data_IF_690592674994
#
_entry.id   IF_690592674994
#
_cell.length_a   1.000
_cell.length_b   1.000
_cell.length_c   1.000
_cell.angle_alpha   90.00
_cell.angle_beta   90.00
_cell.angle_gamma   90.00
#
_symmetry.space_group_name_H-M   'P 1'
#
loop_
_entity.id
_entity.type
_entity.pdbx_description
1 polymer ?
#
# COMPACT_ATOMS: atom_id res chain seq x y z
N UNK A 1 22.53 -7.67 -19.44
CA UNK A 1 21.47 -7.86 -18.55
C UNK A 1 21.54 -9.36 -17.64
N UNK A 2 21.84 -9.01 -16.68
CA UNK A 2 21.18 -10.30 -16.07
C UNK A 2 19.82 -10.82 -16.67
N UNK A 3 19.70 -11.71 -17.28
CA UNK A 3 17.96 -12.51 -17.19
C UNK A 3 17.72 -12.98 -16.19
N UNK A 4 16.89 -11.56 -15.78
CA UNK A 4 16.05 -11.81 -14.45
C UNK A 4 14.85 -12.98 -14.22
N UNK A 5 15.15 -14.15 -14.37
CA UNK A 5 14.17 -15.36 -13.69
C UNK A 5 13.09 -14.83 -12.73
N UNK A 6 11.73 -14.05 -13.56
CA UNK A 6 10.44 -14.08 -12.42
C UNK A 6 10.09 -15.53 -12.13
N UNK A 7 10.07 -15.38 -10.76
CA UNK A 7 9.88 -17.23 -9.84
C UNK A 7 8.42 -17.27 -10.21
N UNK A 8 8.23 -18.67 -10.40
CA UNK A 8 7.16 -19.12 -10.46
C UNK A 8 5.88 -18.49 -9.68
N UNK A 9 4.94 -17.94 -9.87
CA UNK A 9 3.36 -18.14 -8.94
C UNK A 9 3.52 -19.46 -8.28
N UNK A 10 3.18 -19.43 -6.76
CA UNK A 10 2.24 -20.44 -6.16
C UNK A 10 1.34 -20.83 -7.43
N UNK A 11 0.75 -21.92 -7.51
CA UNK A 11 -0.83 -22.26 -7.85
C UNK A 11 -1.70 -21.62 -7.08
N UNK A 12 -2.60 -20.61 -7.74
CA UNK A 12 -3.50 -20.06 -7.42
C UNK A 12 -4.61 -20.47 -7.05
N UNK A 13 -5.41 -20.54 -5.71
CA UNK A 13 -6.77 -21.09 -5.30
C UNK A 13 -7.41 -19.86 -5.72
N UNK A 14 -8.55 -20.16 -6.69
CA UNK A 14 -10.03 -19.27 -6.49
C UNK A 14 -10.59 -19.59 -5.12
N UNK A 15 -10.66 -18.15 -4.44
CA UNK A 15 -11.37 -18.09 -3.26
C UNK A 15 -12.29 -17.37 -3.36
N UNK A 16 -14.00 -18.08 -3.06
CA UNK A 16 -15.20 -17.73 -3.74
C UNK A 16 -15.20 -16.61 -2.50
N UNK A 17 -15.54 -15.27 -3.52
CA UNK A 17 -15.66 -13.79 -2.70
C UNK A 17 -17.01 -14.17 -2.04
N UNK A 18 -16.87 -13.84 -0.87
CA UNK A 18 -18.69 -14.25 0.40
C UNK A 18 -19.03 -12.74 -0.16
N UNK A 19 -20.78 -13.10 -0.26
CA UNK A 19 -21.54 -12.36 -0.23
C UNK A 19 -21.67 -11.20 0.81
N UNK A 20 -21.08 -10.80 1.19
CA UNK A 20 -20.88 -9.64 2.12
C UNK A 20 -22.11 -8.27 2.04
N UNK A 21 -23.37 -8.75 2.85
CA UNK A 21 -23.78 -8.03 2.94
C UNK A 21 -23.44 -6.61 4.13
N UNK A 22 -24.20 -5.44 3.58
CA UNK A 22 -23.89 -4.17 4.22
C UNK A 22 -23.95 -4.71 5.83
N UNK A 23 -22.54 -4.71 6.35
CA UNK A 23 -22.73 -4.94 7.87
C UNK A 23 -23.09 -3.71 8.25
N UNK A 24 -24.07 -3.55 9.43
CA UNK A 24 -24.65 -2.69 10.22
C UNK A 24 -24.19 -2.82 11.83
N UNK A 25 -22.75 -2.26 11.71
CA UNK A 25 -21.35 -2.71 13.08
C UNK A 25 -22.34 -2.09 14.45
N UNK A 26 -22.46 -2.63 15.07
CA UNK A 26 -22.57 -1.89 16.81
C UNK A 26 -21.45 -1.99 17.26
N UNK A 27 -21.07 -1.57 17.31
CA UNK A 27 -19.42 -1.96 18.12
C UNK A 27 -17.80 -2.25 17.18
N UNK A 28 -17.13 -2.07 18.10
CA UNK A 28 -15.71 -2.70 17.54
C UNK A 28 -15.83 -3.84 16.32
N UNK A 29 -15.42 -3.82 15.02
CA UNK A 29 -15.12 -5.11 13.99
C UNK A 29 -14.52 -6.06 14.63
N UNK A 30 -15.39 -6.85 14.86
CA UNK A 30 -14.67 -8.65 15.53
C UNK A 30 -14.90 -9.00 14.22
N UNK A 31 -13.88 -9.73 13.71
CA UNK A 31 -13.89 -10.83 12.26
C UNK A 31 -14.70 -11.81 13.10
N UNK A 32 -15.80 -12.39 12.24
CA UNK A 32 -16.83 -13.66 12.33
C UNK A 32 -15.99 -14.62 11.52
N UNK A 33 -15.58 -15.85 12.76
CA UNK A 33 -15.18 -17.13 12.61
C UNK A 33 -15.66 -17.46 11.12
N UNK A 34 -17.43 -17.33 10.99
CA UNK A 34 -17.72 -18.07 10.13
C UNK A 34 -17.63 -17.28 8.57
N UNK A 35 -16.84 -16.05 8.47
CA UNK A 35 -16.71 -15.41 7.58
C UNK A 35 -15.37 -15.43 6.89
N UNK A 36 -14.28 -16.22 8.54
CA UNK A 36 -12.99 -16.02 8.25
C UNK A 36 -12.91 -17.72 7.04
N UNK A 37 -13.69 -18.56 8.08
CA UNK A 37 -13.50 -20.07 6.75
C UNK A 37 -14.22 -20.15 5.96
N UNK A 38 -15.18 -19.07 5.39
CA UNK A 38 -15.64 -18.87 4.09
C UNK A 38 -14.61 -18.27 3.15
N UNK A 39 -14.05 -17.26 3.80
CA UNK A 39 -12.31 -16.70 2.89
C UNK A 39 -11.41 -18.20 2.70
N UNK A 40 -11.22 -19.43 3.17
CA UNK A 40 -10.15 -19.74 3.80
C UNK A 40 -9.12 -19.43 4.54
N UNK A 41 -9.22 -18.64 5.28
CA UNK A 41 -8.21 -17.87 6.58
C UNK A 41 -9.08 -18.75 7.70
N UNK A 42 -7.17 -19.02 8.59
CA UNK A 42 -6.03 -18.52 8.27
C UNK A 42 -5.99 -19.85 6.47
N UNK A 43 -4.74 -19.88 6.16
CA UNK A 43 -4.77 -21.02 5.15
C UNK A 43 -4.11 -22.37 6.23
N UNK A 44 -3.48 -23.25 5.28
CA UNK A 44 -2.95 -24.36 5.96
C UNK A 44 -1.72 -24.64 6.32
N UNK A 45 -0.68 -24.96 7.02
CA UNK A 45 0.55 -24.71 7.44
C UNK A 45 1.39 -25.35 6.63
N UNK A 46 2.14 -25.09 5.25
CA UNK A 46 3.44 -26.14 5.16
C UNK A 46 4.11 -26.95 5.96
N UNK A 47 4.41 -28.33 4.76
CA UNK A 47 5.31 -29.21 5.38
C UNK A 47 6.42 -28.51 6.25
N UNK A 48 6.99 -29.12 7.61
CA UNK A 48 8.27 -28.36 8.07
C UNK A 48 8.05 -26.66 8.51
N UNK A 49 6.76 -26.00 8.73
CA UNK A 49 6.15 -24.97 8.66
C UNK A 49 7.72 -24.14 9.80
N UNK A 50 7.64 -24.73 10.94
CA UNK A 50 8.24 -24.14 11.93
C UNK A 50 10.00 -23.96 11.65
N UNK A 51 10.58 -24.70 10.68
CA UNK A 51 12.02 -24.46 10.33
C UNK A 51 11.73 -23.93 9.11
N UNK A 52 10.89 -23.66 8.52
CA UNK A 52 10.49 -22.65 7.24
C UNK A 52 10.72 -21.13 7.70
N UNK A 53 9.17 -21.18 8.85
CA UNK A 53 9.29 -20.04 9.31
C UNK A 53 10.71 -19.46 10.54
N UNK A 54 11.43 -20.17 11.07
CA UNK A 54 12.98 -19.60 11.56
C UNK A 54 13.62 -19.38 10.88
N UNK A 55 13.86 -20.20 9.57
CA UNK A 55 15.10 -19.93 8.58
C UNK A 55 14.58 -18.46 8.17
N UNK A 56 13.45 -17.89 7.73
CA UNK A 56 13.02 -17.11 7.08
C UNK A 56 13.36 -15.71 7.90
N UNK A 57 12.88 -16.01 9.31
CA UNK A 57 12.80 -15.13 10.03
C UNK A 57 14.80 -14.34 10.23
N UNK A 58 15.14 -16.07 9.86
CA UNK A 58 16.66 -15.63 10.50
C UNK A 58 17.45 -14.60 9.00
N UNK A 59 16.76 -15.14 7.96
CA UNK A 59 17.19 -14.28 7.00
C UNK A 59 16.63 -13.30 6.83
N UNK A 60 15.64 -12.88 7.05
CA UNK A 60 15.14 -11.02 6.92
C UNK A 60 15.76 -10.40 8.19
N UNK A 61 15.85 -11.22 9.04
CA UNK A 61 17.11 -10.33 10.12
C UNK A 61 18.54 -10.01 9.62
N UNK A 62 18.57 -10.92 8.53
CA UNK A 62 20.17 -10.83 8.04
C UNK A 62 20.43 -9.81 7.21
N UNK A 63 19.30 -9.79 6.27
CA UNK A 63 19.19 -9.21 5.02
C UNK A 63 18.79 -7.89 5.34
N UNK A 64 17.66 -7.44 6.40
CA UNK A 64 17.11 -6.34 6.35
C UNK A 64 18.14 -5.75 7.83
N UNK A 65 18.94 -4.74 7.85
CA UNK A 65 19.63 -4.54 9.14
C UNK A 65 18.96 -3.50 9.64
N UNK A 66 18.35 -3.15 9.38
CA UNK A 66 16.93 -2.13 9.95
C UNK A 66 16.09 -2.67 11.18
N UNK A 67 15.45 -3.85 10.40
CA UNK A 67 14.64 -4.80 11.32
C UNK A 67 15.41 -5.64 12.57
N UNK A 68 16.60 -5.75 12.75
CA UNK A 68 17.30 -6.70 13.94
C UNK A 68 18.04 -5.13 14.78
N UNK A 69 18.10 -4.02 13.54
CA UNK A 69 18.35 -2.62 15.20
C UNK A 69 17.02 -2.32 15.86
N UNK A 70 15.49 -2.47 15.17
CA UNK A 70 14.52 -2.45 16.00
C UNK A 70 13.87 -3.43 16.79
N UNK A 71 14.18 -4.62 16.45
CA UNK A 71 14.09 -5.92 17.39
C UNK A 71 14.81 -5.65 18.47
N UNK A 72 16.10 -5.25 18.33
CA UNK A 72 17.07 -5.29 19.19
C UNK A 72 17.15 -4.02 20.48
N UNK A 73 16.88 -2.83 20.14
CA UNK A 73 16.64 -1.46 20.05
C UNK A 73 15.28 -0.86 21.33
N UNK A 74 14.43 -1.65 20.99
CA UNK A 74 13.25 -1.17 21.90
C UNK A 74 13.55 -1.17 23.38
N UNK A 75 13.10 -0.32 24.08
CA UNK A 75 13.08 -0.64 25.55
C UNK A 75 11.98 -0.64 26.23
N UNK A 76 10.96 -0.68 25.49
CA UNK A 76 9.37 -0.56 26.35
C UNK A 76 8.89 0.17 26.62
N UNK A 77 9.12 1.67 26.15
CA UNK A 77 9.13 2.93 26.79
C UNK A 77 7.57 3.11 26.53
N UNK A 78 6.76 2.61 25.96
CA UNK A 78 5.31 2.89 26.10
C UNK A 78 4.79 4.07 25.24
N UNK A 79 5.91 4.80 24.76
CA UNK A 79 5.71 6.29 23.47
C UNK A 79 4.72 5.78 22.64
N UNK A 80 4.83 4.91 21.31
CA UNK A 80 3.74 4.38 20.62
C UNK A 80 2.30 3.84 21.08
N UNK A 81 2.27 3.39 22.69
CA UNK A 81 1.10 2.98 23.15
C UNK A 81 -0.38 3.59 22.28
N UNK A 82 -0.73 5.10 22.48
CA UNK A 82 -1.32 6.32 22.50
C UNK A 82 -2.31 6.23 21.04
N UNK A 83 -0.58 6.01 20.58
CA UNK A 83 -0.38 6.19 18.50
C UNK A 83 -1.48 5.25 17.59
N UNK A 84 -1.29 4.01 18.17
CA UNK A 84 -1.96 2.95 17.41
C UNK A 84 -4.06 3.32 17.32
N UNK A 85 -4.44 3.34 16.14
CA UNK A 85 -5.60 3.89 16.43
C UNK A 85 -6.01 2.30 16.46
N UNK A 86 -6.00 1.34 15.92
CA UNK A 86 -6.10 0.11 16.30
C UNK A 86 -6.24 -0.66 18.19
N UNK A 87 -5.42 -0.17 18.92
CA UNK A 87 -5.21 0.07 20.09
C UNK A 87 -6.07 1.34 21.06
N UNK A 88 -6.58 2.27 20.26
CA UNK A 88 -7.55 3.05 20.84
C UNK A 88 -8.46 2.73 20.99
N UNK A 89 -9.34 2.03 19.36
CA UNK A 89 -10.80 1.21 19.16
C UNK A 89 -10.90 0.26 19.69
N UNK A 90 -10.06 -0.70 20.00
CA UNK A 90 -9.67 -2.02 20.53
C UNK A 90 -10.03 -1.94 22.38
N UNK A 91 -9.17 -1.34 22.28
CA UNK A 91 -8.41 -1.43 23.66
C UNK A 91 -7.67 -2.78 24.23
N UNK A 92 -7.65 -3.81 23.44
CA UNK A 92 -6.56 -4.85 23.54
C UNK A 92 -4.99 -4.37 23.76
N UNK A 93 -4.41 -4.88 24.59
CA UNK A 93 -3.42 -4.31 24.73
C UNK A 93 -2.17 -5.21 24.09
N UNK A 94 -2.88 -6.35 23.46
CA UNK A 94 -1.48 -6.90 22.35
C UNK A 94 -1.49 -6.05 20.74
N UNK A 95 -2.57 -5.25 20.55
CA UNK A 95 -2.82 -4.29 19.65
C UNK A 95 -1.82 -3.09 19.90
N UNK A 96 -1.08 -2.63 21.00
CA UNK A 96 -0.21 -2.23 21.31
C UNK A 96 0.90 -1.67 20.25
N UNK A 97 1.83 -1.20 19.51
CA UNK A 97 3.10 -1.58 18.64
C UNK A 97 4.24 -1.88 19.32
N UNK A 98 4.51 -1.71 20.60
CA UNK A 98 5.52 -2.25 21.72
C UNK A 98 5.27 -4.06 21.94
N UNK A 99 3.85 -3.93 22.16
CA UNK A 99 3.42 -5.29 21.95
C UNK A 99 3.73 -6.55 20.36
N UNK A 100 3.06 -5.58 19.76
CA UNK A 100 3.08 -6.41 18.43
C UNK A 100 5.07 -6.62 17.96
N UNK A 101 5.86 -5.50 18.69
CA UNK A 101 7.14 -5.69 18.50
C UNK A 101 7.41 -7.11 19.18
N UNK A 102 6.61 -7.44 20.44
CA UNK A 102 7.71 -7.92 21.59
C UNK A 102 7.10 -9.56 20.86
N UNK A 103 6.04 -9.35 19.86
CA UNK A 103 5.36 -11.11 19.25
C UNK A 103 7.11 -11.40 18.24
N UNK A 104 6.93 -10.53 17.72
CA UNK A 104 8.38 -11.03 16.70
C UNK A 104 9.50 -11.40 17.21
N UNK A 105 9.80 -10.18 18.34
CA UNK A 105 11.29 -10.68 19.19
C UNK A 105 11.20 -11.60 19.65
N UNK A 106 10.25 -12.09 20.60
CA UNK A 106 10.38 -12.93 21.47
C UNK A 106 10.63 -14.22 20.78
N UNK A 107 10.44 -14.64 19.16
CA UNK A 107 10.67 -15.59 18.97
C UNK A 107 11.98 -15.40 18.48
N UNK A 108 12.26 -14.22 17.70
CA UNK A 108 13.22 -13.82 17.55
C UNK A 108 14.90 -14.05 18.04
N UNK A 109 14.73 -13.84 19.62
CA UNK A 109 15.22 -14.04 20.65
C UNK A 109 15.32 -15.27 21.04
N UNK A 110 14.73 -16.00 20.85
CA UNK A 110 14.76 -17.66 21.08
C UNK A 110 15.51 -18.30 19.91
N UNK A 111 15.33 -18.33 18.53
CA UNK A 111 16.33 -19.22 17.35
C UNK A 111 17.39 -18.26 17.20
N UNK A 112 17.50 -16.95 17.20
CA UNK A 112 18.50 -15.96 16.73
C UNK A 112 19.61 -15.56 17.47
N UNK A 113 19.25 -15.28 18.70
CA UNK A 113 20.24 -15.09 19.96
C UNK A 113 21.32 -15.92 20.43
N UNK A 114 22.29 -15.28 20.73
CA UNK A 114 23.33 -16.16 21.64
C UNK A 114 22.58 -16.68 22.54
N UNK A 115 22.00 -15.91 23.39
CA UNK A 115 21.83 -15.87 24.99
C UNK A 115 20.25 -17.09 24.69
N UNK A 116 19.90 -16.47 23.67
CA UNK A 116 18.50 -17.59 23.46
C UNK A 116 18.59 -19.10 23.36
N UNK A 117 19.87 -19.04 22.77
CA UNK A 117 20.21 -20.74 22.44
C UNK A 117 20.40 -21.27 23.06
N UNK A 118 21.12 -20.61 24.29
CA UNK A 118 21.66 -21.50 25.67
C UNK A 118 20.63 -21.42 26.56
N UNK A 119 19.88 -20.50 27.08
CA UNK A 119 18.73 -20.51 27.89
C UNK A 119 17.44 -20.93 27.67
N UNK A 120 17.15 -21.78 25.99
CA UNK A 120 16.21 -22.42 25.75
C UNK A 120 16.54 -24.05 26.15
N UNK A 121 17.84 -24.40 26.30
CA UNK A 121 18.16 -25.35 26.24
C UNK A 121 18.32 -25.92 27.93
N UNK A 122 18.14 -24.77 28.89
CA UNK A 122 18.31 -24.85 29.89
C UNK A 122 16.80 -24.46 30.42
N UNK A 123 15.43 -24.74 29.92
CA UNK A 123 14.27 -23.87 30.20
C UNK A 123 14.31 -22.66 30.84
N UNK A 124 15.17 -22.07 30.46
CA UNK A 124 15.35 -20.45 31.18
C UNK A 124 14.90 -19.01 29.98
N UNK A 125 14.47 -19.79 29.33
CA UNK A 125 14.39 -18.56 27.91
C UNK A 125 13.17 -17.16 28.48
N UNK A 126 12.15 -17.70 29.45
CA UNK A 126 11.58 -16.57 30.01
C UNK A 126 12.24 -15.48 30.90
N UNK A 127 13.96 -15.66 31.06
CA UNK A 127 14.39 -14.76 31.54
C UNK A 127 15.07 -13.63 30.46
N UNK A 128 14.84 -13.57 29.33
CA UNK A 128 14.99 -12.83 28.14
C UNK A 128 13.81 -12.07 27.68
N UNK A 129 12.75 -12.92 28.09
CA UNK A 129 11.40 -12.57 26.99
C UNK A 129 11.80 -13.78 26.00
N UNK A 130 12.27 -14.80 25.61
CA UNK A 130 11.59 -15.49 24.41
C UNK A 130 10.90 -16.27 24.44
N UNK A 131 10.19 -16.73 23.42
CA UNK A 131 9.40 -17.79 23.24
C UNK A 131 9.69 -18.69 22.09
N UNK A 132 9.04 -20.05 22.53
CA UNK A 132 9.50 -21.07 21.31
C UNK A 132 8.23 -20.93 20.46
N UNK A 133 8.65 -20.85 19.13
CA UNK A 133 7.15 -20.87 17.86
C UNK A 133 6.32 -21.80 18.64
N UNK A 134 5.33 -21.93 18.10
CA UNK A 134 4.06 -22.96 18.12
C UNK A 134 2.90 -22.44 17.48
N UNK A 135 1.82 -23.28 16.84
CA UNK A 135 0.67 -22.93 16.35
C UNK A 135 0.13 -21.44 17.09
N UNK A 136 -0.02 -21.81 18.21
CA UNK A 136 -0.68 -20.85 18.95
C UNK A 136 0.19 -19.39 18.52
N UNK A 137 1.35 -19.18 18.72
CA UNK A 137 2.14 -18.40 18.19
C UNK A 137 1.70 -17.49 17.11
N UNK A 138 1.61 -18.66 15.89
CA UNK A 138 1.22 -17.92 14.58
C UNK A 138 0.07 -17.29 14.37
N UNK A 139 -1.12 -18.36 15.33
CA UNK A 139 -2.19 -17.47 15.10
C UNK A 139 -2.89 -15.96 16.43
N UNK A 140 -1.45 -15.65 17.20
CA UNK A 140 -1.40 -14.57 17.58
C UNK A 140 -0.50 -13.76 16.53
N UNK A 141 0.36 -14.44 16.01
CA UNK A 141 0.76 -13.68 14.57
C UNK A 141 0.02 -12.88 13.79
N UNK A 142 -0.77 -14.28 13.04
CA UNK A 142 -1.72 -13.82 12.13
C UNK A 142 -2.68 -12.52 12.69
N UNK A 143 -3.37 -12.67 13.80
CA UNK A 143 -4.65 -11.96 14.42
C UNK A 143 -3.68 -10.35 14.25
N UNK A 144 -2.84 -10.38 15.08
CA UNK A 144 -2.25 -9.14 15.50
C UNK A 144 -1.20 -8.38 14.69
N UNK A 145 -0.59 -9.01 13.67
CA UNK A 145 0.45 -8.22 12.32
C UNK A 145 -0.83 -7.80 11.06
N UNK A 146 -1.90 -8.56 11.15
CA UNK A 146 -2.86 -8.24 9.83
C UNK A 146 -3.68 -6.72 10.18
N UNK A 147 -3.88 -6.58 11.69
CA UNK A 147 -4.63 -5.79 11.90
C UNK A 147 -3.97 -4.77 12.16
N UNK A 148 -2.19 -4.50 11.88
CA UNK A 148 -1.52 -3.48 11.73
C UNK A 148 -2.01 -2.78 10.25
N UNK A 149 -2.36 -1.52 10.26
CA UNK A 149 -2.86 -0.79 9.09
C UNK A 149 -1.22 -0.63 8.50
N UNK A 150 0.20 -0.46 8.95
CA UNK A 150 1.11 0.30 8.64
C UNK A 150 1.29 1.48 8.07
N UNK A 151 0.27 2.04 9.06
CA UNK A 151 0.12 3.93 8.76
C UNK A 151 1.27 4.47 9.39
N UNK A 152 2.55 3.74 10.46
CA UNK A 152 3.43 4.07 10.68
C UNK A 152 3.54 5.55 11.80
N UNK A 153 2.57 5.52 12.67
CA UNK A 153 2.30 6.46 13.02
C UNK A 153 2.80 6.51 13.85
N UNK A 154 2.56 5.05 14.82
CA UNK A 154 3.59 4.56 15.87
C UNK A 154 5.53 5.03 15.64
N UNK A 155 5.67 4.66 14.61
CA UNK A 155 7.52 4.87 14.15
C UNK A 155 8.10 6.62 14.05
N UNK A 156 6.91 7.76 13.71
CA UNK A 156 7.06 8.80 14.09
C UNK A 156 7.05 9.30 15.38
N UNK A 157 6.15 9.02 16.22
CA UNK A 157 6.51 9.09 17.79
C UNK A 157 7.28 8.75 18.41
N UNK A 158 8.11 7.36 17.94
CA UNK A 158 8.67 6.52 18.56
C UNK A 158 10.35 7.34 18.74
N UNK A 159 10.87 7.56 20.12
CA UNK A 159 12.28 8.40 20.33
C UNK A 159 13.17 7.79 19.75
N UNK A 160 13.11 6.09 19.52
CA UNK A 160 14.43 5.16 18.99
C UNK A 160 13.99 5.48 17.88
N UNK A 161 13.48 5.82 16.92
CA UNK A 161 13.02 5.17 15.51
C UNK A 161 12.44 4.63 14.83
N UNK A 162 12.20 2.95 15.70
CA UNK A 162 11.81 2.28 15.50
C UNK A 162 10.49 1.99 14.86
N UNK A 163 10.44 1.30 13.58
CA UNK A 163 9.34 1.15 12.33
C UNK A 163 9.06 0.29 12.62
N UNK A 164 7.68 0.23 13.25
CA UNK A 164 7.14 -0.98 13.49
C UNK A 164 6.22 -1.41 12.68
N UNK A 165 5.82 -0.89 11.31
CA UNK A 165 5.13 -1.38 10.38
C UNK A 165 6.05 -2.24 9.34
N UNK A 166 7.20 -1.81 9.29
CA UNK A 166 8.70 -2.89 8.97
C UNK A 166 8.58 -4.53 9.83
N UNK A 167 8.59 -4.41 11.01
CA UNK A 167 8.33 -5.23 11.93
C UNK A 167 6.82 -6.19 11.24
N UNK A 168 6.03 -5.45 11.17
CA UNK A 168 4.80 -6.11 11.32
C UNK A 168 4.75 -6.88 9.45
N UNK A 169 5.49 -6.01 8.58
CA UNK A 169 5.99 -6.49 6.99
C UNK A 169 6.41 -7.78 7.32
N UNK A 170 7.94 -7.56 8.60
CA UNK A 170 8.24 -9.04 8.49
C UNK A 170 7.59 -10.51 8.38
N UNK A 171 6.98 -10.10 9.88
CA UNK A 171 5.84 -10.87 10.40
C UNK A 171 5.36 -11.69 9.26
N UNK A 172 4.49 -11.20 8.55
CA UNK A 172 3.51 -11.19 7.86
C UNK A 172 4.38 -11.77 6.21
N UNK A 173 5.26 -11.77 5.73
CA UNK A 173 6.46 -12.70 4.74
C UNK A 173 6.72 -13.61 5.31
N UNK A 174 6.94 -14.17 6.74
CA UNK A 174 6.97 -15.32 7.99
C UNK A 174 5.96 -15.86 7.18
N UNK A 175 4.84 -15.31 7.67
CA UNK A 175 3.34 -15.73 7.55
C UNK A 175 2.77 -16.09 6.69
N UNK A 176 3.00 -15.47 5.13
CA UNK A 176 2.80 -15.94 4.00
C UNK A 176 3.91 -17.38 3.45
N UNK A 177 4.79 -17.27 3.81
CA UNK A 177 6.01 -18.31 3.42
C UNK A 177 5.48 -19.56 4.10
N UNK A 178 4.66 -19.58 5.10
CA UNK A 178 4.31 -20.99 5.64
C UNK A 178 3.34 -21.19 5.69
N UNK A 179 2.67 -20.57 4.31
CA UNK A 179 0.98 -21.21 3.74
C UNK A 179 -0.02 -20.54 4.65
N UNK A 180 0.04 -19.66 5.72
CA UNK A 180 -0.95 -18.51 6.80
C UNK A 180 -0.73 -17.36 5.86
N UNK A 181 -0.56 -16.65 5.06
CA UNK A 181 -0.94 -15.70 4.42
C UNK A 181 -2.24 -15.13 4.30
N UNK A 182 -2.13 -13.92 3.49
CA UNK A 182 -3.91 -13.53 3.43
C UNK A 182 -3.57 -13.52 2.03
N UNK A 183 -4.63 -14.48 1.88
CA UNK A 183 -5.14 -15.32 0.55
C UNK A 183 -6.01 -14.58 -0.72
N UNK A 184 -6.48 -13.45 -0.20
CA UNK A 184 -7.28 -12.23 -0.71
C UNK A 184 -6.13 -11.26 -1.86
N UNK A 185 -5.01 -11.26 -1.24
CA UNK A 185 -3.97 -10.02 -1.43
C UNK A 185 -3.04 -11.26 -2.59
N UNK A 186 -3.13 -12.11 -2.10
CA UNK A 186 -2.43 -13.54 -3.34
C UNK A 186 -3.17 -13.39 -4.38
N UNK A 187 -4.28 -13.57 -3.83
CA UNK A 187 -4.82 -14.09 -5.24
C UNK A 187 -5.24 -12.36 -6.24
N UNK A 188 -5.05 -10.98 -5.75
CA UNK A 188 -5.38 -10.20 -6.44
C UNK A 188 -3.62 -10.02 -7.41
N UNK A 189 -2.73 -10.25 -6.80
CA UNK A 189 -1.12 -9.98 -6.96
C UNK A 189 -1.28 -11.56 -8.16
N UNK A 190 -1.82 -12.63 -8.40
CA UNK A 190 -1.99 -13.47 -9.26
C UNK A 190 -2.69 -12.94 -10.32
N UNK A 191 -3.96 -12.49 -10.08
CA UNK A 191 -4.66 -11.84 -11.31
C UNK A 191 -3.72 -10.94 -11.90
N UNK A 192 -3.15 -9.59 -10.79
CA UNK A 192 -2.61 -8.89 -11.72
C UNK A 192 -0.82 -9.04 -12.38
N UNK A 193 -0.40 -10.08 -12.20
CA UNK A 193 0.70 -11.04 -12.85
C UNK A 193 0.01 -11.82 -14.02
N UNK A 194 -0.82 -12.28 -13.77
CA UNK A 194 -1.38 -13.38 -15.09
C UNK A 194 -2.36 -12.37 -16.21
N UNK A 195 -2.97 -11.14 -15.43
CA UNK A 195 -4.04 -10.65 -16.61
C UNK A 195 -3.87 -8.85 -16.96
N UNK A 196 -2.56 -7.83 -15.90
CA UNK A 196 -2.05 -6.99 -15.29
C UNK A 196 -3.45 -6.23 -14.81
N UNK A 197 -4.56 -6.61 -14.24
CA UNK A 197 -5.32 -5.79 -13.40
C UNK A 197 -5.55 -6.53 -12.15
N UNK A 198 -5.90 -6.30 -11.08
CA UNK A 198 -6.33 -6.42 -9.58
C UNK A 198 -7.95 -6.99 -9.87
N UNK A 199 -8.51 -6.67 -10.83
CA UNK A 199 -9.84 -7.13 -10.98
C UNK A 199 -10.27 -8.86 -11.97
N UNK A 200 -9.02 -8.75 -13.26
CA UNK A 200 -8.62 -10.21 -13.82
C UNK A 200 -9.58 -9.80 -14.89
N UNK A 201 -9.74 -8.45 -15.36
CA UNK A 201 -10.56 -8.22 -16.61
C UNK A 201 -9.49 -8.27 -17.79
N UNK A 202 -10.29 -9.06 -18.96
CA UNK A 202 -8.92 -8.68 -20.40
C UNK A 202 -9.59 -7.72 -21.12
N UNK A 203 -8.06 -6.98 -21.51
CA UNK A 203 -8.80 -5.67 -22.24
C UNK A 203 -9.68 -5.36 -22.94
N UNK A 204 -10.47 -6.34 -23.84
CA UNK A 204 -11.62 -5.72 -24.73
C UNK A 204 -12.51 -5.70 -22.87
N UNK A 205 -12.95 -6.01 -22.12
CA UNK A 205 -13.93 -5.90 -21.01
C UNK A 205 -13.22 -4.51 -20.36
N UNK A 206 -12.17 -4.37 -20.53
CA UNK A 206 -11.25 -3.02 -19.85
C UNK A 206 -11.54 -1.84 -21.39
N UNK A 207 -11.46 -1.88 -21.89
CA UNK A 207 -11.83 -0.97 -23.30
C UNK A 207 -13.12 -0.58 -22.91
N UNK A 208 -13.76 -1.88 -22.83
CA UNK A 208 -15.78 -1.51 -23.62
C UNK A 208 -15.68 -0.19 -22.07
N UNK A 209 -15.32 -0.72 -20.79
CA UNK A 209 -15.86 0.11 -19.75
C UNK A 209 -15.28 1.47 -19.72
N UNK A 210 -13.69 1.59 -20.30
CA UNK A 210 -13.86 2.77 -20.59
C UNK A 210 -14.27 3.66 -21.71
N UNK A 211 -14.98 3.35 -22.50
CA UNK A 211 -15.49 3.65 -23.59
C UNK A 211 -17.12 4.35 -22.54
N UNK A 212 -17.78 3.47 -21.91
CA UNK A 212 -18.37 3.88 -21.33
C UNK A 212 -18.46 5.31 -20.62
N UNK A 213 -17.47 5.23 -20.01
CA UNK A 213 -16.57 6.79 -18.86
C UNK A 213 -16.79 7.60 -19.99
N UNK A 214 -16.12 7.65 -21.18
CA UNK A 214 -15.80 8.40 -22.45
C UNK A 214 -17.21 9.49 -22.61
N UNK A 215 -18.53 8.03 -23.06
CA UNK A 215 -19.77 8.89 -23.02
C UNK A 215 -20.18 9.33 -21.99
N UNK A 216 -19.91 8.85 -20.56
CA UNK A 216 -20.52 9.55 -19.39
C UNK A 216 -19.88 10.89 -18.99
N UNK A 217 -18.59 11.33 -19.86
CA UNK A 217 -18.14 12.36 -19.45
C UNK A 217 -18.60 13.37 -20.64
N UNK A 218 -18.61 12.09 -22.17
CA UNK A 218 -19.43 13.78 -23.07
C UNK A 218 -20.65 14.52 -22.45
N UNK A 219 -21.63 13.11 -22.32
CA UNK A 219 -23.39 13.61 -21.42
C UNK A 219 -22.81 14.79 -20.24
N UNK A 220 -21.81 14.97 -19.32
CA UNK A 220 -21.86 15.90 -18.49
C UNK A 220 -21.39 16.85 -18.25
N UNK A 221 -19.90 17.17 -19.70
CA UNK A 221 -19.51 17.98 -20.21
C UNK A 221 -19.58 18.86 -21.54
N UNK A 222 -20.48 17.89 -22.30
CA UNK A 222 -20.58 18.46 -23.70
C UNK A 222 -19.34 18.41 -24.70
N UNK A 223 -18.35 17.91 -24.28
CA UNK A 223 -16.97 17.58 -24.86
C UNK A 223 -16.83 15.97 -24.94
N UNK A 224 -16.13 15.47 -25.99
CA UNK A 224 -15.68 14.05 -25.77
C UNK A 224 -14.49 14.01 -25.31
N UNK A 225 -14.37 13.39 -24.18
CA UNK A 225 -12.65 13.46 -23.57
C UNK A 225 -12.48 11.73 -23.89
N UNK A 226 -11.17 11.81 -24.34
CA UNK A 226 -10.88 10.07 -24.37
C UNK A 226 -10.02 9.54 -23.15
N UNK A 227 -10.26 8.18 -22.83
CA UNK A 227 -9.52 7.64 -21.99
C UNK A 227 -8.86 6.58 -22.59
N UNK A 228 -7.62 6.73 -23.23
CA UNK A 228 -6.56 6.48 -24.32
C UNK A 228 -6.12 4.71 -23.25
N UNK A 229 -6.34 3.58 -23.49
CA UNK A 229 -6.04 2.14 -23.26
C UNK A 229 -4.65 1.76 -24.27
N UNK A 230 -3.41 1.39 -23.98
CA UNK A 230 -2.25 0.74 -24.64
C UNK A 230 -1.77 1.96 -25.63
N UNK A 231 -2.00 3.24 -25.95
CA UNK A 231 -1.30 3.79 -26.53
C UNK A 231 -0.06 4.16 -26.97
N UNK A 232 0.89 3.72 -28.15
CA UNK A 232 2.26 3.78 -28.11
C UNK A 232 2.76 4.75 -28.05
N UNK A 233 3.45 5.91 -27.88
CA UNK A 233 4.64 7.42 -27.78
C UNK A 233 3.22 8.18 -27.45
N UNK A 234 2.32 7.50 -26.22
CA UNK A 234 2.57 8.60 -25.04
C UNK A 234 2.74 9.00 -24.59
N UNK A 235 3.15 10.37 -23.62
CA UNK A 235 4.35 10.62 -22.99
C UNK A 235 3.87 10.34 -20.97
N UNK A 236 2.88 10.17 -20.87
CA UNK A 236 2.67 9.93 -19.76
C UNK A 236 1.69 8.52 -19.50
N UNK A 237 1.98 7.52 -18.78
CA UNK A 237 1.63 5.99 -18.60
C UNK A 237 0.86 6.85 -16.98
N UNK A 238 -0.30 6.33 -17.39
CA UNK A 238 -1.40 6.65 -15.43
C UNK A 238 -1.78 5.52 -15.21
N UNK A 239 -0.83 4.89 -13.97
CA UNK A 239 -1.35 3.97 -13.01
C UNK A 239 -2.16 3.94 -11.95
N UNK A 240 -3.02 3.79 -12.59
CA UNK A 240 -4.20 3.88 -10.76
C UNK A 240 -4.25 2.61 -10.75
N UNK A 241 -5.11 2.23 -9.41
CA UNK A 241 -5.79 0.95 -9.02
C UNK A 241 -6.97 0.65 -9.87
N UNK A 242 -7.04 -0.57 -10.35
CA UNK A 242 -8.69 -1.07 -10.71
C UNK A 242 -9.81 -0.42 -10.29
N UNK A 243 -9.95 -0.41 -9.04
CA UNK A 243 -10.93 0.34 -8.28
C UNK A 243 -11.72 1.73 -9.07
N UNK A 244 -10.68 2.26 -9.75
CA UNK A 244 -11.01 3.99 -10.39
C UNK A 244 -11.34 3.08 -11.44
N UNK A 245 -11.96 2.22 -12.56
CA UNK A 245 -12.60 1.46 -13.23
C UNK A 245 -14.22 1.25 -12.85
N UNK A 246 -14.51 1.17 -12.17
CA UNK A 246 -15.61 0.35 -11.48
C UNK A 246 -16.25 1.40 -10.41
N UNK A 247 -15.51 1.44 -9.38
CA UNK A 247 -16.39 1.65 -8.03
C UNK A 247 -16.40 2.66 -7.51
N UNK A 248 -17.16 3.36 -6.89
CA UNK A 248 -17.83 4.91 -6.79
C UNK A 248 -17.11 4.77 -5.46
N UNK A 249 -16.50 6.23 -4.80
CA UNK A 249 -16.44 7.47 -5.91
C UNK A 249 -14.91 7.43 -6.84
N UNK A 250 -14.39 6.12 -6.90
CA UNK A 250 -13.13 5.43 -7.17
C UNK A 250 -12.67 6.10 -9.14
N UNK A 251 -14.46 6.05 -9.65
CA UNK A 251 -14.59 6.18 -11.01
C UNK A 251 -14.54 8.24 -11.01
N UNK A 252 -14.89 9.14 -10.22
CA UNK A 252 -14.98 10.18 -9.95
C UNK A 252 -13.39 10.93 -9.96
N UNK A 253 -12.58 9.65 -9.75
CA UNK A 253 -11.38 10.17 -9.86
C UNK A 253 -10.20 10.25 -10.93
N UNK A 254 -11.03 8.79 -11.81
CA UNK A 254 -10.48 8.57 -12.99
C UNK A 254 -10.67 9.92 -14.12
N UNK A 255 -12.29 9.79 -13.89
CA UNK A 255 -13.19 11.21 -14.85
C UNK A 255 -12.13 12.67 -14.71
N UNK A 256 -12.10 12.60 -13.39
CA UNK A 256 -11.14 14.11 -12.91
C UNK A 256 -9.97 14.11 -13.69
N UNK A 257 -9.03 13.24 -13.68
CA UNK A 257 -8.13 13.20 -14.43
C UNK A 257 -7.96 12.80 -15.55
N UNK A 258 -9.01 11.86 -16.20
CA UNK A 258 -9.43 12.25 -17.96
C UNK A 258 -9.58 14.01 -18.28
N UNK A 259 -10.53 14.24 -17.58
CA UNK A 259 -11.10 16.04 -17.88
C UNK A 259 -9.31 16.90 -17.49
N UNK A 260 -8.74 16.86 -16.69
CA UNK A 260 -7.17 17.69 -15.84
C UNK A 260 -6.55 17.88 -17.39
N UNK A 261 -6.21 16.15 -17.72
CA UNK A 261 -5.32 16.04 -18.93
C UNK A 261 -5.65 16.51 -20.79
N UNK A 262 -6.91 16.24 -20.88
CA UNK A 262 -7.77 16.72 -21.49
C UNK A 262 -7.85 18.01 -21.73
N UNK A 263 -8.02 18.92 -20.93
CA UNK A 263 -7.67 20.54 -20.88
C UNK A 263 -6.19 21.04 -21.03
N UNK A 264 -5.50 20.64 -20.41
CA UNK A 264 -4.08 20.67 -20.46
C UNK A 264 -3.04 20.20 -21.85
N UNK A 265 -3.50 19.62 -22.49
CA UNK A 265 -3.40 19.00 -24.03
C UNK A 265 -2.25 17.40 -23.80
N UNK A 266 -2.52 17.53 -22.52
CA UNK A 266 -1.63 15.92 -22.17
C UNK A 266 -1.73 14.82 -23.23
N UNK A 267 -0.73 14.12 -23.52
CA UNK A 267 -0.53 12.77 -24.22
C UNK A 267 -0.41 11.90 -23.36
N UNK A 268 -1.52 11.65 -22.49
CA UNK A 268 -1.48 10.39 -21.94
C UNK A 268 -1.99 8.70 -22.54
N UNK A 269 -1.49 7.63 -21.71
CA UNK A 269 -2.59 6.96 -21.44
C UNK A 269 -2.75 5.88 -20.10
N UNK A 270 -3.49 5.05 -20.31
CA UNK A 270 -3.28 3.21 -19.37
C UNK A 270 -3.02 2.54 -19.84
N UNK A 271 -2.61 1.49 -19.07
CA UNK A 271 -2.02 0.24 -19.45
C UNK A 271 -3.38 -0.79 -19.16
N UNK A 272 -3.61 -2.13 -20.17
CA UNK A 272 -4.26 -3.28 -19.58
C UNK A 272 -3.45 -4.30 -18.87
N UNK A 273 -1.90 -3.89 -18.94
CA UNK A 273 -1.12 -5.31 -18.58
C UNK A 273 -0.31 -4.26 -17.41
N UNK A 274 -0.48 -2.82 -16.59
CA UNK A 274 0.21 -2.37 -15.36
C UNK A 274 -0.71 -2.13 -14.69
N UNK A 275 -1.83 -2.34 -13.72
CA UNK A 275 -2.72 -1.24 -12.63
C UNK A 275 -1.30 -1.53 -11.28
N UNK A 276 -1.93 -0.37 -10.55
CA UNK A 276 -1.27 -0.22 -9.41
C UNK A 276 -1.93 -1.24 -8.45
N UNK A 277 -1.13 -2.40 -8.25
CA UNK A 277 -1.28 -3.18 -6.90
C UNK A 277 0.40 -3.55 -6.04
N UNK A 278 0.93 -2.76 -6.88
CA UNK A 278 2.56 -3.02 -5.57
C UNK A 278 1.94 -3.31 -3.68
N UNK A 279 0.81 -2.20 -3.26
CA UNK A 279 0.42 -2.21 -1.93
C UNK A 279 -0.15 -3.63 -1.64
N UNK A 280 -0.48 -4.51 -2.47
CA UNK A 280 -0.74 -5.99 -2.08
C UNK A 280 0.46 -6.91 -1.43
N UNK A 281 1.64 -6.35 -2.42
CA UNK A 281 2.90 -7.30 -1.81
C UNK A 281 3.27 -6.77 -0.65
N UNK A 282 2.98 -5.21 -0.32
CA UNK A 282 3.15 -4.78 1.18
C UNK A 282 2.10 -5.75 2.37
N UNK A 283 1.30 -5.56 1.64
CA UNK A 283 0.33 -6.38 2.77
C UNK A 283 0.54 -7.49 3.06
N UNK A 284 1.05 -8.30 2.26
CA UNK A 284 1.77 -9.73 2.54
C UNK A 284 2.94 -9.52 3.34
N UNK A 285 3.99 -8.75 3.02
CA UNK A 285 4.99 -8.21 3.48
C UNK A 285 6.33 -8.70 2.59
N UNK A 286 5.41 -9.15 1.39
CA UNK A 286 6.51 -9.83 0.18
C UNK A 286 6.74 -9.10 -0.75
N UNK A 287 8.55 -8.66 -0.79
CA UNK A 287 9.10 -7.71 -1.13
C UNK A 287 9.66 -8.47 -2.32
N UNK A 288 9.20 -9.72 -2.94
CA UNK A 288 9.64 -10.48 -4.02
C UNK A 288 8.13 -10.16 -5.08
N UNK A 289 6.96 -10.57 -4.27
CA UNK A 289 6.03 -9.93 -5.39
C UNK A 289 5.25 -8.27 -5.14
N UNK A 290 6.23 -7.59 -4.31
CA UNK A 290 5.74 -6.17 -4.85
C UNK A 290 7.04 -6.09 -5.97
N UNK A 291 7.68 -6.78 -6.23
CA UNK A 291 9.03 -6.75 -7.31
C UNK A 291 8.28 -6.74 -8.64
N UNK A 292 7.25 -7.89 -8.42
CA UNK A 292 6.58 -8.10 -9.44
C UNK A 292 5.56 -7.43 -10.36
N UNK A 293 5.00 -6.98 -9.35
CA UNK A 293 3.48 -6.20 -9.53
C UNK A 293 4.50 -4.84 -10.55
N UNK A 294 5.98 -4.36 -9.49
CA UNK A 294 6.42 -2.97 -10.25
C UNK A 294 6.99 -2.82 -11.15
N UNK A 295 7.65 -4.53 -11.60
CA UNK A 295 8.35 -5.11 -12.67
C UNK A 295 7.12 -4.76 -14.10
N UNK A 296 5.93 -5.11 -14.48
CA UNK A 296 5.36 -5.02 -14.93
C UNK A 296 4.54 -3.62 -15.58
N UNK A 297 4.87 -2.57 -14.50
CA UNK A 297 4.66 -1.38 -14.63
C UNK A 297 5.94 -0.90 -15.64
N UNK A 298 6.93 -1.44 -15.06
CA UNK A 298 8.35 -1.17 -15.84
C UNK A 298 8.13 -0.96 -17.53
N UNK A 299 7.84 -2.74 -17.43
CA UNK A 299 7.57 -3.35 -19.02
C UNK A 299 6.50 -2.61 -19.79
N UNK A 300 5.60 -2.73 -19.04
CA UNK A 300 4.28 -1.59 -19.59
C UNK A 300 4.94 -0.02 -20.28
N UNK A 301 5.61 0.79 -19.48
CA UNK A 301 6.15 1.85 -19.59
C UNK A 301 7.25 1.26 -21.06
N UNK A 302 7.93 0.66 -20.69
CA UNK A 302 8.73 0.85 -21.62
C UNK A 302 8.30 0.14 -23.40
N UNK A 303 7.39 -0.89 -23.17
CA UNK A 303 6.37 -1.11 -24.66
C UNK A 303 5.90 0.27 -25.12
N UNK A 304 5.17 0.82 -24.23
CA UNK A 304 4.59 2.04 -24.54
C UNK A 304 5.40 3.28 -24.72
N UNK A 305 6.47 2.93 -24.74
CA UNK A 305 7.58 4.66 -24.68
C UNK A 305 6.97 5.59 -24.43
N UNK A 306 6.43 5.01 -23.25
CA UNK A 306 6.41 6.44 -22.00
C UNK A 306 7.24 7.43 -21.63
N UNK A 307 7.59 8.84 -21.26
CA UNK A 307 8.95 9.20 -20.97
C UNK A 307 8.30 9.82 -19.33
N UNK A 308 7.07 9.91 -18.79
CA UNK A 308 6.56 9.68 -17.56
C UNK A 308 6.12 8.58 -16.67
N UNK A 309 5.91 8.15 -15.74
CA UNK A 309 4.71 7.04 -15.17
C UNK A 309 4.44 8.47 -13.89
N UNK A 310 2.88 8.30 -14.14
CA UNK A 310 2.45 9.01 -12.76
C UNK A 310 1.15 8.43 -11.88
N UNK A 311 1.10 7.76 -10.92
CA UNK A 311 0.49 7.17 -10.06
C UNK A 311 -0.82 7.97 -9.62
N UNK A 312 -2.19 7.32 -9.63
CA UNK A 312 -3.10 7.80 -8.99
C UNK A 312 -3.35 8.15 -7.58
N UNK A 313 -4.74 8.33 -7.31
CA UNK A 313 -5.11 8.68 -5.90
C UNK A 313 -3.99 8.04 -4.37
N UNK A 314 -4.31 6.48 -5.05
CA UNK A 314 -3.81 5.53 -3.73
C UNK A 314 -2.79 5.73 -2.83
N UNK A 315 -2.97 6.14 -1.64
CA UNK A 315 -1.51 6.30 -0.92
C UNK A 315 -0.52 5.02 -0.44
N UNK A 316 -1.53 3.93 -0.48
CA UNK A 316 -0.56 2.61 -0.16
C UNK A 316 0.41 2.50 -1.82
N UNK A 317 -0.16 3.13 -2.53
CA UNK A 317 0.46 2.28 -3.59
C UNK A 317 1.23 2.86 -4.25
N UNK A 318 1.10 4.63 -4.01
CA UNK A 318 2.04 5.82 -4.04
C UNK A 318 3.45 5.32 -3.05
N UNK A 319 3.21 4.90 -1.44
CA UNK A 319 4.32 4.78 -0.82
C UNK A 319 5.31 3.50 -1.24
N UNK A 320 4.33 2.59 -2.06
CA UNK A 320 5.45 1.39 -2.57
C UNK A 320 5.50 2.40 -4.30
N UNK A 321 5.45 3.04 -5.06
CA UNK A 321 5.79 3.23 -6.10
C UNK A 321 7.01 4.39 -5.53
N UNK A 322 7.05 5.08 -4.78
CA UNK A 322 7.96 6.64 -4.30
C UNK A 322 9.32 5.57 -3.20
N UNK A 323 8.42 4.52 -2.60
CA UNK A 323 9.76 3.95 -1.77
C UNK A 323 10.64 2.49 -1.95
N UNK A 324 9.90 1.87 -3.08
CA UNK A 324 10.38 0.71 -3.31
C UNK A 324 10.74 0.56 -5.12
N UNK A 325 9.51 1.75 -5.98
CA UNK A 325 9.31 1.00 -7.08
C UNK A 325 11.18 1.33 -7.76
N UNK A 326 11.80 1.91 -7.76
CA UNK A 326 13.22 2.51 -8.61
C UNK A 326 14.24 1.33 -7.72
N UNK A 327 14.29 0.97 -6.62
CA UNK A 327 14.86 -0.26 -5.84
C UNK A 327 14.21 -1.50 -6.18
N UNK A 328 13.47 -2.08 -6.36
CA UNK A 328 12.66 -3.10 -6.65
C UNK A 328 12.96 -3.51 -8.68
N UNK A 329 12.23 -2.19 -9.44
CA UNK A 329 11.99 -3.02 -10.66
C UNK A 329 12.94 -1.88 -11.49
N UNK A 330 14.03 -0.91 -10.68
CA UNK A 330 14.49 0.09 -11.59
C UNK A 330 16.08 -0.64 -12.69
N UNK A 331 16.49 0.44 -12.95
CA UNK A 331 16.78 1.59 -13.44
C UNK A 331 15.63 2.20 -14.39
N UNK A 332 14.77 3.54 -14.31
CA UNK A 332 14.18 4.38 -14.51
C UNK A 332 14.54 5.09 -15.65
N UNK A 333 15.69 4.99 -16.39
CA UNK A 333 16.92 5.73 -17.06
C UNK A 333 16.08 5.55 -18.63
N UNK A 334 15.26 5.60 -18.65
CA UNK A 334 14.81 5.55 -19.98
C UNK A 334 13.74 6.85 -19.55
N UNK A 335 13.34 7.48 -18.77
CA UNK A 335 12.18 8.23 -18.27
C UNK A 335 13.07 9.69 -18.88
N UNK A 336 12.06 10.42 -18.91
CA UNK A 336 12.72 12.03 -19.51
C UNK A 336 13.64 12.70 -18.10
N UNK A 337 14.45 12.94 -18.12
CA UNK A 337 15.34 13.06 -17.38
C UNK A 337 14.79 14.29 -16.39
N UNK A 338 13.67 14.71 -16.68
CA UNK A 338 13.24 16.50 -15.46
C UNK A 338 12.21 15.59 -14.97
N UNK A 339 11.79 13.96 -15.17
CA UNK A 339 11.19 13.12 -14.26
C UNK A 339 11.36 11.93 -14.31
N UNK A 340 12.60 11.62 -13.70
CA UNK A 340 13.05 10.29 -13.58
C UNK A 340 12.75 9.73 -12.13
N UNK A 341 11.74 9.96 -12.07
CA UNK A 341 10.99 9.00 -10.99
C UNK A 341 9.59 9.02 -11.32
N UNK A 342 8.89 8.26 -10.96
CA UNK A 342 7.16 8.79 -10.81
C UNK A 342 7.06 9.56 -10.11
N UNK A 343 6.13 10.07 -10.33
CA UNK A 343 4.93 11.21 -9.65
C UNK A 343 3.61 10.69 -9.12
N UNK A 344 3.58 11.91 -8.40
CA UNK A 344 1.93 11.84 -7.76
C UNK A 344 0.76 12.32 -8.65
N UNK A 345 -0.08 11.83 -9.01
CA UNK A 345 -0.97 12.97 -9.52
C UNK A 345 -1.59 14.33 -8.98
N UNK A 346 -1.43 14.12 -8.19
CA UNK A 346 -1.71 15.75 -7.28
C UNK A 346 -0.47 16.61 -7.56
N UNK A 347 1.11 15.92 -7.85
CA UNK A 347 1.94 17.18 -8.40
C UNK A 347 1.71 17.04 -9.61
N UNK A 348 0.71 16.87 -10.78
CA UNK A 348 1.01 16.66 -11.82
C UNK A 348 -0.24 17.93 -12.04
N UNK A 349 -1.12 17.68 -11.46
CA UNK A 349 -2.74 18.98 -11.31
C UNK A 349 -1.68 20.07 -10.64
N UNK A 350 -0.65 19.98 -9.44
CA UNK A 350 -0.57 21.47 -9.01
C UNK A 350 0.12 22.32 -10.11
N UNK A 351 1.26 21.36 -10.24
CA UNK A 351 2.15 22.15 -11.10
C UNK A 351 1.27 22.35 -12.91
N UNK A 352 0.54 21.88 -12.86
CA UNK A 352 -0.75 22.20 -14.29
C UNK A 352 -1.67 23.60 -13.96
N UNK A 353 -1.96 23.57 -12.36
CA UNK A 353 -2.84 25.08 -11.56
C UNK A 353 -1.66 25.87 -11.77
N UNK A 354 -0.62 25.81 -10.90
CA UNK A 354 0.48 27.09 -11.30
C UNK A 354 1.29 27.57 -12.47
N UNK A 355 1.08 26.65 -13.20
CA UNK A 355 1.39 27.23 -14.71
C UNK A 355 0.10 27.81 -15.60
N UNK A 356 -0.96 28.19 -15.07
CA UNK A 356 -2.59 28.43 -15.61
C UNK A 356 -3.03 27.33 -17.17
N UNK A 357 -2.52 26.38 -16.67
CA UNK A 357 -3.17 25.11 -17.59
C UNK A 357 -4.16 24.77 -17.51
N UNK A 358 -4.71 25.24 -16.46
CA UNK A 358 -6.19 24.93 -15.90
C UNK A 358 -7.60 26.16 -16.03
N UNK A 359 -8.22 26.06 -16.60
CA UNK A 359 -9.37 27.32 -16.14
C UNK A 359 -10.13 26.54 -14.78
N UNK A 360 -10.04 27.20 -13.91
CA UNK A 360 -10.70 26.56 -12.59
C UNK A 360 -11.40 28.20 -12.02
N UNK A 361 -12.70 27.84 -11.79
CA UNK A 361 -14.02 28.63 -10.92
C UNK A 361 -14.04 27.84 -9.67
N UNK A 362 -13.27 28.51 -8.50
CA UNK A 362 -13.74 27.96 -6.96
C UNK A 362 -14.81 28.35 -6.45
N UNK A 363 -15.53 29.59 -7.58
CA UNK A 363 -16.86 29.57 -6.65
C UNK A 363 -17.55 28.66 -7.17
N UNK A 364 -17.50 28.04 -7.95
CA UNK A 364 -18.63 27.26 -8.14
C UNK A 364 -18.52 25.99 -7.26
N UNK A 365 -18.19 25.51 -6.20
CA UNK A 365 -17.72 25.08 -4.73
C UNK A 365 -18.15 25.60 -3.39
N UNK A 366 -18.72 27.30 -3.76
CA UNK A 366 -19.19 27.97 -3.02
C UNK A 366 -20.13 27.24 -1.56
N UNK A 367 -20.69 26.20 -2.56
CA UNK A 367 -22.17 26.04 -1.75
C UNK A 367 -21.29 24.78 -0.92
N UNK A 368 -20.39 24.34 -0.58
CA UNK A 368 -19.43 23.12 0.27
C UNK A 368 -18.52 23.72 1.15
N UNK A 369 -18.46 23.35 2.08
CA UNK A 369 -17.14 23.59 3.01
C UNK A 369 -16.65 22.30 3.24
N UNK A 370 -15.13 22.41 2.92
CA UNK A 370 -14.25 21.12 2.37
C UNK A 370 -13.25 21.02 3.52
N UNK A 371 -13.27 19.87 4.08
CA UNK A 371 -11.76 19.41 5.03
C UNK A 371 -10.67 18.66 4.33
N UNK A 372 -9.51 18.69 4.94
CA UNK A 372 -8.41 17.32 4.28
C UNK A 372 -8.11 16.48 5.40
N UNK A 373 -7.98 15.05 5.26
CA UNK A 373 -7.78 13.96 5.94
C UNK A 373 -5.92 14.21 5.57
N UNK A 374 -5.13 14.13 5.55
CA UNK A 374 -3.77 13.26 5.29
C UNK A 374 -3.86 12.18 5.17
N UNK A 375 -3.58 11.58 3.90
CA UNK A 375 -3.17 9.98 4.25
C UNK A 375 -2.35 9.20 4.50
N UNK A 376 -2.36 8.61 5.81
CA UNK A 376 -1.41 8.14 6.47
C UNK A 376 0.15 7.77 5.51
N UNK A 377 -0.17 6.97 4.33
CA UNK A 377 1.10 6.27 4.05
C UNK A 377 1.70 7.38 3.09
N UNK A 378 0.64 8.79 2.37
CA UNK A 378 1.59 9.78 1.78
C UNK A 378 2.07 10.53 2.64
N UNK A 379 1.32 11.45 3.93
CA UNK A 379 2.17 11.95 4.78
C UNK A 379 3.33 11.79 5.49
N UNK A 380 3.58 9.93 5.78
CA UNK A 380 4.48 9.40 6.62
C UNK A 380 5.47 9.08 5.59
N UNK A 381 5.29 8.41 4.17
CA UNK A 381 5.80 7.59 3.63
C UNK A 381 6.50 7.97 2.47
N UNK A 382 6.09 8.73 1.69
CA UNK A 382 6.19 9.99 1.08
C UNK A 382 6.90 11.01 1.04
N UNK A 383 7.03 11.82 -0.30
CA UNK A 383 7.08 13.01 -1.11
C UNK A 383 6.45 13.88 -2.07
N UNK A 384 5.89 14.60 -2.04
CA UNK A 384 5.33 15.06 -3.61
C UNK A 384 6.29 16.77 -3.74
N UNK A 385 6.25 17.16 -4.70
CA UNK A 385 7.37 17.64 -5.23
C UNK A 385 8.93 17.90 -4.77
N UNK A 386 9.07 19.40 -5.04
CA UNK A 386 10.57 19.51 -5.12
C UNK A 386 10.66 20.25 -3.96
N UNK A 387 9.93 20.55 -2.89
CA UNK A 387 10.45 20.80 -1.53
C UNK A 387 10.00 19.88 -0.26
N UNK A 388 10.14 20.01 0.41
CA UNK A 388 9.92 19.24 1.80
C UNK A 388 8.74 19.71 2.06
N UNK A 389 7.87 18.55 2.91
CA UNK A 389 6.81 18.78 3.02
C UNK A 389 5.96 18.86 2.01
N UNK A 390 5.99 19.00 0.65
CA UNK A 390 5.45 18.88 -0.03
C UNK A 390 3.68 17.69 -0.56
N UNK A 391 4.37 16.69 0.40
CA UNK A 391 3.16 15.94 0.54
C UNK A 391 1.94 16.55 1.44
N UNK A 392 2.36 17.17 2.02
CA UNK A 392 1.16 17.66 2.78
C UNK A 392 0.64 19.10 2.55
N UNK A 393 1.14 19.96 1.55
CA UNK A 393 1.18 20.99 1.04
C UNK A 393 0.54 21.29 0.07
N UNK A 394 0.86 20.28 -1.05
CA UNK A 394 0.18 20.52 -2.69
C UNK A 394 -1.28 19.74 -2.45
N UNK A 395 -1.77 18.83 -1.71
CA UNK A 395 -2.77 18.33 -1.36
C UNK A 395 -3.68 19.67 -0.84
N UNK A 396 -3.52 20.52 -0.28
CA UNK A 396 -4.07 21.37 0.43
C UNK A 396 -4.12 22.63 -0.53
N UNK A 397 -3.03 22.74 -1.42
CA UNK A 397 -2.73 24.11 -2.71
C UNK A 397 -3.87 23.63 -3.81
N UNK A 398 -3.83 22.55 -4.16
CA UNK A 398 -5.11 22.02 -5.00
C UNK A 398 -6.29 21.86 -4.49
N UNK A 399 -6.80 21.84 -3.21
CA UNK A 399 -8.22 21.67 -2.77
C UNK A 399 -8.37 23.31 -2.51
N UNK A 400 -7.39 24.03 -2.28
CA UNK A 400 -7.27 25.82 -1.98
C UNK A 400 -7.94 26.62 -3.88
N UNK A 401 -7.68 26.14 -4.49
CA UNK A 401 -7.55 26.40 -5.94
C UNK A 401 -8.96 26.09 -6.39
N UNK A 402 -9.65 24.84 -5.64
CA UNK A 402 -11.49 24.57 -6.57
C UNK A 402 -11.99 25.20 -5.27
N UNK A 403 -11.49 25.51 -4.20
CA UNK A 403 -12.52 25.62 -3.58
C UNK A 403 -12.37 26.84 -2.34
N UNK A 404 -12.99 27.70 -2.09
CA UNK A 404 -12.93 29.14 -1.04
C UNK A 404 -13.45 28.54 0.16
N UNK A 405 -14.06 27.64 0.59
CA UNK A 405 -14.43 27.35 1.81
C UNK A 405 -13.56 26.05 2.70
N UNK A 406 -12.73 26.17 2.44
CA UNK A 406 -11.58 25.68 2.92
C UNK A 406 -11.40 24.93 4.40
N UNK A 407 -11.39 24.40 5.18
CA UNK A 407 -11.14 24.40 6.34
C UNK A 407 -9.60 22.92 7.10
N UNK A 408 -8.59 23.32 7.51
CA UNK A 408 -7.82 21.93 7.86
C UNK A 408 -8.64 21.20 9.15
N UNK A 409 -8.27 20.26 9.42
CA UNK A 409 -8.78 19.54 9.99
C UNK A 409 -7.81 20.18 12.06
N UNK A 410 -8.38 19.69 12.97
CA UNK A 410 -7.75 20.09 14.02
C UNK A 410 -6.06 19.67 14.34
N UNK A 411 -5.15 20.46 14.76
CA UNK A 411 -3.62 20.17 15.04
C UNK A 411 -3.36 19.27 16.05
N UNK A 412 -3.11 18.50 15.33
CA UNK A 412 -2.38 17.11 16.17
C UNK A 412 -3.25 15.34 15.32
N UNK A 413 -4.07 15.96 14.39
CA UNK A 413 -4.60 15.01 13.48
C UNK A 413 -4.48 15.38 11.89
N UNK A 414 -3.51 16.27 11.71
CA UNK A 414 -2.78 16.37 10.27
C UNK A 414 -1.28 15.96 9.83
N UNK A 415 -1.10 16.11 8.86
CA UNK A 415 0.70 16.11 8.47
C UNK A 415 0.70 14.33 9.37
N UNK A 416 1.90 14.38 9.57
CA UNK A 416 2.58 13.16 10.27
C UNK A 416 1.94 12.51 11.52
N UNK A 417 0.59 13.99 12.04
CA UNK A 417 0.57 13.30 13.26
C UNK A 417 -1.19 12.67 13.00
N UNK A 418 -1.40 12.99 11.60
CA UNK A 418 -2.55 11.95 11.08
C UNK A 418 -3.24 10.64 11.79
N UNK A 419 -4.18 10.19 11.70
CA UNK A 419 -4.61 8.94 11.87
C UNK A 419 -5.03 8.02 10.71
N UNK A 420 -5.25 6.71 10.77
CA UNK A 420 -5.26 6.00 9.98
C UNK A 420 -6.63 5.72 9.64
N UNK A 421 -7.54 5.04 8.40
CA UNK A 421 -8.98 5.10 8.52
C UNK A 421 -9.07 3.80 8.63
N UNK A 422 -8.29 3.21 8.37
CA UNK A 422 -7.61 1.49 8.98
C UNK A 422 -7.25 0.78 7.56
#
# INVERSE_FOLDING_TARGET
MADFEIPELKDYVEVPLPQIGVMESEGPFIAKPDHQEALGFPGELVDDWENVAVNKLGDLANRYRGLRVFLDSCVKCGACTDKCHYYLGTTDANNMPVARQDLLRSVYRYYHTPAGKVLSKLGMEKLIGARKLTEDVINEWYNYFHQCSQCRRCSVFCPYGIDTAEISMAAREVLDQIGVGQKYCNEIIGKVYKIGNNLGLPEPALADTLEGLEEEIEEDIGVAVKLPLNKKGADILLVTPSADFFAEPHVDGLIGYAKVFHQAGLNWTLSSHASEAGNFGMFIGSYENMQRVTMRIREAALELGVKRIVFGECGHAWRVAYSFLNTLAGPFDFLDPNYPVPQHILEVTHDLIQRGKLNIDASENDHMTLTFHDSCNVARATRMGPKPGGQMTIPREVIKAVCNNFYDMPKGTIGEATYCFG
#
